data_IF_425443356187
#
_entry.id   IF_425443356187
#
_cell.length_a   1.000
_cell.length_b   1.000
_cell.length_c   1.000
_cell.angle_alpha   90.00
_cell.angle_beta   90.00
_cell.angle_gamma   90.00
#
_symmetry.space_group_name_H-M   'P 1'
#
loop_
_entity.id
_entity.type
_entity.pdbx_description
1 polymer ?
#
# COMPACT_ATOMS: atom_id res chain seq x y z
N UNK A 1 -9.05 10.07 12.04
CA UNK A 1 -7.90 10.85 11.07
C UNK A 1 -8.37 12.51 10.57
N UNK A 2 -9.55 12.81 10.20
CA UNK A 2 -10.09 13.57 9.02
C UNK A 2 -9.55 14.96 9.33
N UNK A 3 -9.97 15.48 11.05
CA UNK A 3 -9.28 16.49 11.22
C UNK A 3 -7.56 17.03 10.89
N UNK A 4 -6.69 15.97 10.79
CA UNK A 4 -5.34 16.06 9.72
C UNK A 4 -5.26 16.79 8.78
N UNK A 5 -6.15 16.40 7.79
CA UNK A 5 -5.88 16.73 6.67
C UNK A 5 -7.36 17.84 6.34
N UNK A 6 -7.97 17.55 7.37
CA UNK A 6 -9.62 19.01 6.65
C UNK A 6 -8.84 20.31 7.14
N UNK A 7 -7.81 20.45 7.70
CA UNK A 7 -7.15 21.71 8.95
C UNK A 7 -6.45 21.95 6.95
N UNK A 8 -6.33 21.66 5.89
CA UNK A 8 -5.64 22.38 4.93
C UNK A 8 -6.34 22.14 3.92
N UNK A 9 -6.20 22.98 2.62
CA UNK A 9 -7.25 23.17 1.19
C UNK A 9 -7.38 21.93 0.77
N UNK A 10 -7.81 20.97 0.82
CA UNK A 10 -7.83 19.61 -0.15
C UNK A 10 -8.62 19.69 -1.61
N UNK A 11 -9.33 20.85 -1.53
CA UNK A 11 -10.49 21.17 -2.47
C UNK A 11 -10.23 22.70 -3.60
N UNK A 12 -8.65 23.23 -3.42
CA UNK A 12 -8.14 23.95 -4.04
C UNK A 12 -8.57 23.61 -5.71
N UNK A 13 -8.82 24.92 -6.37
CA UNK A 13 -9.42 24.82 -7.93
C UNK A 13 -10.89 23.94 -7.58
N UNK A 14 -11.25 22.85 -6.81
CA UNK A 14 -12.33 22.02 -6.73
C UNK A 14 -11.66 20.88 -7.66
N UNK A 15 -10.72 20.27 -7.64
CA UNK A 15 -10.18 19.33 -8.74
C UNK A 15 -10.49 18.24 -7.87
N UNK A 16 -10.47 17.79 -6.78
CA UNK A 16 -10.50 16.52 -5.59
C UNK A 16 -11.65 15.92 -6.25
N UNK A 17 -11.17 14.40 -6.30
CA UNK A 17 -12.44 13.92 -6.90
C UNK A 17 -12.29 12.26 -6.02
N UNK A 18 -11.31 12.20 -5.19
CA UNK A 18 -11.35 11.01 -4.71
C UNK A 18 -10.25 11.62 -3.09
N UNK A 19 -10.85 12.24 -2.34
CA UNK A 19 -10.19 12.79 -1.15
C UNK A 19 -9.04 12.09 -0.28
N UNK A 20 -7.78 12.76 0.64
CA UNK A 20 -6.62 11.83 1.22
C UNK A 20 -8.06 11.09 2.32
N UNK A 21 -7.53 10.02 2.85
CA UNK A 21 -7.85 8.83 3.51
C UNK A 21 -8.16 7.49 2.81
N UNK A 22 -7.79 7.65 1.81
CA UNK A 22 -8.52 6.70 0.90
C UNK A 22 -7.29 5.98 0.37
N UNK A 23 -7.00 5.07 -0.39
CA UNK A 23 -5.99 4.16 -1.22
C UNK A 23 -4.73 5.08 -1.99
N UNK A 24 -5.29 6.17 -2.28
CA UNK A 24 -4.89 6.95 -3.76
C UNK A 24 -5.89 8.65 -3.05
N UNK A 25 -5.27 9.57 -2.96
CA UNK A 25 -5.77 10.58 -3.73
C UNK A 25 -6.01 10.96 -5.38
N UNK A 26 -6.98 11.54 -5.65
CA UNK A 26 -7.24 11.51 -7.00
C UNK A 26 -7.77 12.96 -7.41
N UNK A 27 -7.43 13.47 -8.79
CA UNK A 27 -7.68 14.66 -9.07
C UNK A 27 -8.26 14.59 -10.90
N UNK A 28 -9.13 15.78 -10.69
CA UNK A 28 -9.06 15.47 -12.53
C UNK A 28 -8.28 16.59 -13.00
N UNK A 29 -8.20 16.24 -14.80
CA UNK A 29 -6.95 17.18 -15.21
C UNK A 29 -8.38 17.95 -16.17
N UNK A 30 -7.93 19.79 -16.11
CA UNK A 30 -8.38 20.60 -16.62
C UNK A 30 -8.79 20.17 -17.95
N UNK A 31 -9.78 20.90 -18.93
CA UNK A 31 -9.75 20.20 -19.93
C UNK A 31 -9.97 19.03 -20.62
N UNK A 32 -9.99 17.95 -19.79
CA UNK A 32 -10.21 16.64 -19.80
C UNK A 32 -11.28 16.01 -19.23
N UNK A 33 -11.37 14.49 -19.17
CA UNK A 33 -11.99 13.33 -18.49
C UNK A 33 -11.26 12.76 -17.82
N UNK A 34 -10.09 12.70 -18.12
CA UNK A 34 -8.83 11.90 -17.43
C UNK A 34 -8.52 12.72 -16.38
N UNK A 35 -8.13 11.77 -15.02
CA UNK A 35 -7.66 11.68 -13.65
C UNK A 35 -6.41 11.48 -13.47
N UNK A 36 -5.32 11.90 -12.64
CA UNK A 36 -4.55 11.73 -12.08
C UNK A 36 -4.68 10.88 -10.84
N UNK A 37 -3.77 9.80 -10.48
CA UNK A 37 -3.77 9.74 -8.82
C UNK A 37 -2.73 9.39 -8.44
N UNK A 38 -2.39 9.66 -7.15
CA UNK A 38 -1.02 9.64 -6.45
C UNK A 38 -1.15 9.06 -5.21
N UNK A 39 0.07 8.24 -4.63
CA UNK A 39 0.14 6.92 -3.20
C UNK A 39 1.24 8.02 -3.41
N UNK A 40 1.73 7.38 -1.28
CA UNK A 40 3.10 7.42 -0.75
C UNK A 40 3.19 6.14 -0.29
N UNK A 41 3.98 5.50 -0.02
CA UNK A 41 3.90 4.47 1.36
C UNK A 41 5.72 3.75 1.57
N UNK A 42 5.81 3.23 2.34
CA UNK A 42 6.96 2.80 3.10
C UNK A 42 7.06 1.56 3.92
N UNK A 43 7.73 1.02 4.21
CA UNK A 43 7.59 -0.04 5.23
C UNK A 43 8.86 -0.41 6.04
N UNK A 44 9.35 0.70 6.86
CA UNK A 44 10.72 1.03 7.45
C UNK A 44 11.11 -0.03 8.13
N UNK A 45 10.04 -0.71 8.75
CA UNK A 45 10.14 -2.10 9.38
C UNK A 45 10.54 -3.49 8.95
N UNK A 46 10.02 -3.79 7.24
CA UNK A 46 10.59 -4.76 6.22
C UNK A 46 11.74 -4.40 6.26
N UNK A 47 12.10 -3.11 5.70
CA UNK A 47 13.63 -2.61 5.09
C UNK A 47 14.62 -2.73 6.38
N UNK A 48 14.02 -2.79 7.35
CA UNK A 48 14.80 -3.17 8.54
C UNK A 48 15.45 -4.46 9.12
N UNK A 49 14.48 -5.53 8.25
CA UNK A 49 14.56 -6.78 8.34
C UNK A 49 15.04 -6.78 7.35
N UNK A 50 15.21 -6.30 5.66
CA UNK A 50 15.34 -7.21 5.00
C UNK A 50 15.48 -5.94 3.87
N UNK A 51 16.25 -5.23 3.68
CA UNK A 51 16.39 -3.58 2.91
C UNK A 51 15.90 -4.47 1.52
N UNK A 52 16.54 -5.46 0.74
CA UNK A 52 15.89 -6.09 -0.50
C UNK A 52 14.06 -5.79 -0.64
N UNK A 53 13.73 -6.91 0.11
CA UNK A 53 12.34 -7.30 0.35
C UNK A 53 11.36 -6.48 0.48
N UNK A 54 12.14 -5.35 2.01
CA UNK A 54 11.27 -4.61 2.35
C UNK A 54 10.91 -3.16 1.20
N UNK A 55 11.82 -3.24 0.40
CA UNK A 55 11.98 -2.00 -0.60
C UNK A 55 11.53 -1.92 -1.54
N UNK A 56 11.17 -3.70 -1.72
CA UNK A 56 10.48 -4.43 -2.79
C UNK A 56 8.82 -3.76 -2.59
N UNK A 57 8.64 -4.20 -0.86
CA UNK A 57 7.26 -4.65 -0.54
C UNK A 57 6.86 -2.73 -0.69
N UNK A 58 7.16 -1.41 -0.23
CA UNK A 58 6.72 -0.37 -0.83
C UNK A 58 6.45 -0.07 -1.84
N UNK A 59 7.51 -0.67 -2.79
CA UNK A 59 6.76 -0.41 -4.29
C UNK A 59 5.14 -1.11 -4.97
N UNK A 60 5.55 -2.14 -4.47
CA UNK A 60 4.19 -3.12 -4.73
C UNK A 60 3.23 -2.58 -3.65
N UNK A 61 3.06 -2.08 -2.90
CA UNK A 61 1.81 -1.13 -2.16
C UNK A 61 1.87 0.09 -2.40
N UNK A 62 2.63 0.75 -3.20
CA UNK A 62 2.21 1.97 -3.85
C UNK A 62 1.65 1.53 -4.96
N UNK A 63 1.97 0.48 -5.92
CA UNK A 63 1.30 -0.03 -6.88
C UNK A 63 -0.23 -0.53 -6.60
N UNK A 64 -0.72 -1.67 -6.06
CA UNK A 64 -1.45 -1.71 -5.45
C UNK A 64 -2.45 -0.40 -5.07
N UNK A 65 -2.20 0.11 -4.59
CA UNK A 65 -2.42 1.76 -3.90
C UNK A 65 -3.67 2.69 -5.33
N UNK A 66 -2.50 2.05 -6.38
CA UNK A 66 -2.79 3.38 -7.67
C UNK A 66 -4.30 2.55 -8.01
N UNK A 67 -3.68 0.92 -7.93
CA UNK A 67 -5.26 -0.06 -8.82
C UNK A 67 -6.37 -0.26 -8.04
N UNK A 68 -5.69 0.14 -6.52
CA UNK A 68 -7.25 -0.11 -6.25
C UNK A 68 -8.44 1.13 -6.12
N UNK A 69 -7.86 2.13 -6.80
CA UNK A 69 -9.01 3.37 -7.43
C UNK A 69 -9.26 3.28 -8.60
N UNK A 70 -8.53 2.55 -9.75
CA UNK A 70 -8.83 2.24 -10.86
C UNK A 70 -7.41 3.06 -12.00
N UNK A 71 -7.15 3.34 -11.00
CA UNK A 71 -5.16 3.97 -11.71
C UNK A 71 -4.81 3.20 -12.81
N UNK A 72 -4.51 3.29 -13.79
CA UNK A 72 -2.80 2.37 -14.28
C UNK A 72 -1.82 2.99 -13.71
N UNK A 73 -0.52 2.41 -13.07
CA UNK A 73 0.41 3.21 -12.48
C UNK A 73 1.55 3.28 -13.95
N UNK A 74 1.91 4.14 -13.66
CA UNK A 74 2.30 5.19 -14.42
C UNK A 74 4.30 4.85 -14.16
N UNK A 75 4.92 5.38 -12.92
CA UNK A 75 5.70 5.94 -12.58
C UNK A 75 6.26 6.02 -11.53
N UNK A 76 7.16 5.90 -10.56
CA UNK A 76 7.46 6.06 -9.20
C UNK A 76 8.64 7.36 -9.13
N UNK A 77 8.27 8.05 -8.11
CA UNK A 77 9.81 8.44 -7.18
C UNK A 77 10.09 8.04 -5.76
N UNK A 78 11.34 8.32 -5.76
CA UNK A 78 11.78 7.82 -4.49
C UNK A 78 12.18 8.55 -3.28
N UNK A 79 12.20 9.15 -2.41
CA UNK A 79 12.78 9.69 -0.96
C UNK A 79 13.48 8.83 -0.38
N UNK A 80 15.06 8.67 -0.29
CA UNK A 80 15.84 7.41 0.57
C UNK A 80 16.31 8.47 1.67
N UNK A 81 15.65 7.76 2.46
CA UNK A 81 16.26 8.21 4.18
C UNK A 81 17.39 7.27 4.87
N UNK A 82 18.37 7.55 5.16
CA UNK A 82 18.66 6.42 5.77
C UNK A 82 20.07 7.23 6.80
N UNK A 83 20.69 6.64 7.83
CA UNK A 83 21.92 7.19 9.16
C UNK A 83 23.22 7.35 7.95
N UNK A 84 24.49 7.40 8.70
CA UNK A 84 25.52 7.85 8.25
C UNK A 84 25.90 6.50 6.50
N UNK A 85 25.96 6.85 6.19
CA UNK A 85 26.50 5.66 4.67
C UNK A 85 28.27 5.68 5.11
N UNK A 86 28.89 5.90 5.65
CA UNK A 86 29.78 5.52 6.21
C UNK A 86 30.17 4.41 7.22
N UNK A 87 28.92 3.80 7.24
CA UNK A 87 28.88 2.95 8.48
C UNK A 87 28.53 1.35 7.27
N UNK A 88 28.87 0.26 7.26
CA UNK A 88 29.17 -0.57 6.06
C UNK A 88 28.04 -1.07 6.13
N UNK A 89 26.98 -0.98 7.59
CA UNK A 89 25.50 -1.82 7.40
C UNK A 89 24.81 -1.02 6.95
N UNK A 90 24.78 0.67 7.03
CA UNK A 90 24.05 1.54 6.08
C UNK A 90 24.14 1.54 4.75
N UNK A 91 25.56 1.59 4.36
CA UNK A 91 25.99 1.21 2.75
C UNK A 91 24.78 0.31 2.59
N UNK A 92 25.00 -0.86 3.30
CA UNK A 92 24.28 -2.24 2.83
C UNK A 92 23.05 -1.95 2.86
N UNK A 93 22.31 -1.42 3.69
CA UNK A 93 21.11 -1.17 3.60
C UNK A 93 20.35 -0.16 2.31
N UNK A 94 21.04 0.65 1.91
CA UNK A 94 21.01 1.40 1.08
C UNK A 94 21.19 0.75 -0.31
N UNK A 95 22.14 0.09 -0.40
CA UNK A 95 22.09 -0.59 -1.63
C UNK A 95 21.56 -1.94 -2.00
N UNK A 96 20.87 -2.29 -1.14
CA UNK A 96 20.15 -3.50 -0.93
C UNK A 96 18.55 -3.02 -1.65
N UNK A 97 18.26 -1.95 -0.79
CA UNK A 97 17.13 -1.17 -1.01
C UNK A 97 17.06 -0.71 -2.47
N UNK A 98 17.93 -0.20 -2.89
CA UNK A 98 17.97 0.29 -4.67
C UNK A 98 17.95 -0.94 -5.46
N UNK A 99 18.65 -2.15 -5.24
CA UNK A 99 18.54 -3.06 -5.80
C UNK A 99 17.09 -3.79 -5.77
N UNK A 100 16.14 -3.38 -4.88
CA UNK A 100 15.16 -4.13 -4.38
C UNK A 100 13.48 -3.20 -5.04
N UNK A 101 14.16 -1.98 -4.77
CA UNK A 101 13.61 -1.02 -5.71
C UNK A 101 13.29 -0.97 -7.64
N UNK A 102 14.80 -1.39 -7.82
CA UNK A 102 14.90 -1.44 -9.50
C UNK A 102 14.22 -2.55 -9.69
N UNK A 103 14.29 -3.91 -9.07
CA UNK A 103 13.60 -5.06 -9.44
C UNK A 103 12.12 -4.71 -9.94
N UNK A 104 11.36 -3.99 -8.35
CA UNK A 104 10.01 -4.08 -8.59
C UNK A 104 9.78 -3.26 -9.42
N UNK A 105 10.37 -1.67 -9.51
CA UNK A 105 9.99 -1.35 -10.67
C UNK A 105 10.03 -1.47 -12.65
N UNK A 106 11.43 -2.31 -12.56
CA UNK A 106 11.21 -3.27 -13.83
C UNK A 106 10.05 -3.79 -14.42
N UNK A 107 10.14 -5.08 -13.26
CA UNK A 107 8.93 -5.44 -13.35
C UNK A 107 7.65 -5.57 -13.04
N UNK A 108 6.99 -3.94 -12.31
CA UNK A 108 5.76 -3.42 -12.32
C UNK A 108 5.90 -2.47 -13.48
N UNK A 109 6.56 -2.24 -14.30
CA UNK A 109 6.80 -1.57 -15.52
C UNK A 109 6.68 0.03 -14.85
N UNK A 110 7.31 0.29 -13.58
CA UNK A 110 6.92 1.52 -13.13
C UNK A 110 8.39 2.29 -13.00
N UNK A 111 8.84 2.79 -14.07
CA UNK A 111 10.42 3.23 -13.94
C UNK A 111 10.48 4.85 -12.90
N UNK A 112 11.30 4.59 -12.24
CA UNK A 112 12.05 5.85 -11.48
C UNK A 112 12.32 7.16 -12.02
N UNK A 113 10.87 8.04 -11.83
CA UNK A 113 11.57 9.20 -12.95
C UNK A 113 12.38 10.58 -11.93
N UNK A 114 12.24 10.12 -10.87
CA UNK A 114 13.05 11.63 -9.81
C UNK A 114 13.10 10.71 -8.91
N UNK A 115 13.94 11.69 -8.13
CA UNK A 115 13.41 11.19 -6.61
C UNK A 115 14.90 11.86 -5.95
N UNK A 116 14.88 11.91 -4.36
CA UNK A 116 15.63 12.47 -3.24
C UNK A 116 16.84 11.59 -2.19
N UNK A 117 17.67 12.05 -1.82
CA UNK A 117 18.45 11.21 -0.61
C UNK A 117 18.79 12.27 0.13
N UNK A 118 18.58 11.65 1.63
CA UNK A 118 19.01 12.03 2.86
C UNK A 118 19.74 11.40 3.59
N UNK A 119 20.58 11.58 3.78
CA UNK A 119 21.84 10.65 4.30
C UNK A 119 22.15 11.55 6.19
N UNK A 120 22.56 10.42 6.81
CA UNK A 120 23.55 11.36 7.75
C UNK A 120 22.27 11.25 8.93
N UNK A 121 20.74 10.65 9.17
CA UNK A 121 19.42 10.92 9.91
C UNK A 121 20.16 10.08 11.10
N UNK A 122 20.48 10.98 12.45
CA UNK A 122 20.72 10.09 12.95
C UNK A 122 20.93 10.86 13.92
N UNK A 123 20.38 10.57 15.58
CA UNK A 123 20.06 10.99 16.79
C UNK A 123 20.73 10.51 17.90
N UNK A 124 21.85 11.10 18.66
CA UNK A 124 22.52 10.79 19.58
C UNK A 124 23.61 9.40 19.07
N UNK A 125 24.38 9.35 17.84
CA UNK A 125 24.33 8.17 17.38
C UNK A 125 23.94 7.05 16.86
N UNK A 126 22.42 7.33 17.03
CA UNK A 126 21.99 6.05 16.71
C UNK A 126 21.04 6.63 15.39
N UNK A 127 20.97 5.79 14.31
CA UNK A 127 20.66 5.76 12.62
C UNK A 127 18.72 5.74 13.19
N UNK A 128 17.95 6.36 12.06
CA UNK A 128 16.47 5.87 11.79
C UNK A 128 16.48 4.64 10.94
N UNK A 129 15.74 4.03 11.37
CA UNK A 129 14.97 3.32 10.71
C UNK A 129 15.28 3.42 9.22
N UNK A 130 15.74 2.49 8.38
CA UNK A 130 16.03 2.84 6.68
C UNK A 130 14.67 2.66 5.76
N UNK A 131 14.08 3.90 5.42
CA UNK A 131 13.31 4.42 5.15
C UNK A 131 12.89 4.74 3.84
N UNK A 132 13.16 4.47 2.52
CA UNK A 132 13.22 4.65 1.49
C UNK A 132 11.65 4.31 1.03
N UNK A 133 11.16 5.79 0.91
CA UNK A 133 9.59 6.51 0.56
C UNK A 133 9.53 6.33 -0.99
N UNK A 134 8.00 5.51 -1.36
CA UNK A 134 8.27 5.43 -2.62
C UNK A 134 6.98 6.56 -2.75
N UNK A 135 6.71 7.06 -3.64
CA UNK A 135 5.49 8.12 -4.65
C UNK A 135 5.26 7.69 -5.63
N UNK A 136 4.31 6.95 -5.83
CA UNK A 136 3.52 6.97 -7.23
C UNK A 136 2.58 7.17 -7.89
N UNK A 137 2.89 7.55 -9.08
CA UNK A 137 1.38 8.27 -10.16
C UNK A 137 0.91 7.74 -11.46
N UNK A 138 -0.05 7.24 -11.42
CA UNK A 138 -0.96 6.87 -12.15
C UNK A 138 -1.93 7.09 -12.93
N UNK A 139 -2.88 7.42 -13.88
CA UNK A 139 -3.84 7.86 -14.36
C UNK A 139 -5.11 7.23 -15.13
N UNK A 140 -5.83 7.66 -14.89
CA UNK A 140 -7.37 7.35 -15.07
C UNK A 140 -8.20 8.00 -16.60
N UNK A 141 -8.16 6.65 -17.79
CA UNK A 141 -8.17 7.44 -18.66
C UNK A 141 -9.83 7.89 -19.09
N UNK A 142 -10.37 8.68 -19.79
CA UNK A 142 -11.80 9.46 -19.80
C UNK A 142 -12.71 8.46 -19.65
N UNK A 143 -12.49 7.41 -19.96
CA UNK A 143 -13.91 6.12 -20.08
C UNK A 143 -13.97 5.36 -18.61
N UNK A 144 -13.04 5.36 -17.97
CA UNK A 144 -12.92 4.19 -17.23
C UNK A 144 -13.57 5.20 -15.66
N UNK A 145 -13.78 4.22 -14.89
CA UNK A 145 -14.27 4.68 -13.54
C UNK A 145 -13.34 4.28 -12.35
N UNK A 146 -13.76 5.67 -11.20
CA UNK A 146 -12.65 5.15 -10.23
C UNK A 146 -13.68 4.41 -9.17
N UNK A 147 -13.03 3.80 -8.47
CA UNK A 147 -13.76 3.54 -6.95
C UNK A 147 -13.24 3.91 -5.92
N UNK A 148 -13.66 4.03 -4.32
CA UNK A 148 -13.25 4.50 -3.49
C UNK A 148 -13.48 3.70 -2.25
N UNK A 149 -13.12 3.33 -1.22
CA UNK A 149 -13.77 2.69 -0.18
C UNK A 149 -15.07 3.52 0.47
N UNK A 150 -15.03 4.45 0.28
CA UNK A 150 -16.83 5.24 0.70
C UNK A 150 -17.81 4.69 -0.51
N UNK A 151 -17.42 3.34 -0.95
CA UNK A 151 -18.70 3.45 -2.10
C UNK A 151 -18.73 2.08 -1.62
N UNK A 152 -18.29 1.43 -0.30
CA UNK A 152 -19.41 0.17 0.44
C UNK A 152 -20.36 0.08 0.52
N UNK A 153 -21.42 -0.92 0.14
CA UNK A 153 -22.74 -0.37 0.22
C UNK A 153 -23.09 -1.98 0.89
N UNK A 154 -24.28 -1.63 1.92
CA UNK A 154 -24.79 -2.92 2.14
C UNK A 154 -25.16 -4.25 1.50
N UNK A 155 -24.81 -5.30 1.71
CA UNK A 155 -25.40 -6.56 0.67
C UNK A 155 -24.24 -6.84 0.03
N UNK A 156 -23.36 -6.27 -0.13
CA UNK A 156 -22.26 -6.76 -1.06
C UNK A 156 -21.58 -7.87 -0.32
N UNK A 157 -20.85 -8.97 -1.23
CA UNK A 157 -19.76 -9.91 -0.87
C UNK A 157 -18.61 -9.29 -0.64
N UNK A 158 -17.90 -9.15 0.36
CA UNK A 158 -16.30 -9.40 0.41
C UNK A 158 -15.67 -10.60 -0.21
N UNK A 159 -14.84 -9.89 -1.36
CA UNK A 159 -13.67 -11.07 -1.73
C UNK A 159 -12.46 -10.41 -1.42
N UNK A 160 -11.56 -11.82 -1.05
CA UNK A 160 -9.97 -11.44 -1.15
C UNK A 160 -9.81 -11.92 -2.41
N UNK A 161 -8.17 -11.32 -2.89
CA UNK A 161 -7.84 -11.55 -4.04
C UNK A 161 -6.49 -11.77 -4.28
N UNK A 162 -5.55 -12.90 -4.22
CA UNK A 162 -4.62 -13.44 -3.65
C UNK A 162 -4.21 -14.69 -4.10
N UNK A 163 -3.18 -15.01 -3.56
CA UNK A 163 -2.56 -16.84 -3.73
C UNK A 163 -3.67 -17.13 -2.56
N UNK A 164 -3.84 -18.88 -2.77
CA UNK A 164 -5.08 -18.80 -2.25
C UNK A 164 -4.35 -20.01 -0.75
N UNK A 165 -3.06 -20.12 -0.58
CA UNK A 165 -2.54 -20.14 0.81
C UNK A 165 -2.11 -19.27 1.67
N UNK A 166 -2.46 -18.02 1.30
CA UNK A 166 -2.10 -16.45 2.01
C UNK A 166 -3.01 -16.40 3.23
N UNK A 167 -4.31 -17.03 3.12
CA UNK A 167 -5.40 -16.60 3.45
C UNK A 167 -5.37 -18.14 5.47
N UNK A 168 -5.09 -18.92 4.40
CA UNK A 168 -4.68 -19.85 6.03
C UNK A 168 -3.47 -20.02 6.69
N UNK A 169 -2.24 -19.29 6.37
CA UNK A 169 -0.84 -18.97 7.09
C UNK A 169 -0.38 -17.65 6.69
N UNK A 170 -1.11 -17.03 7.05
CA UNK A 170 -0.45 -15.51 7.12
C UNK A 170 0.38 -14.99 7.74
N UNK A 171 1.06 -14.06 7.05
CA UNK A 171 2.51 -13.72 7.26
C UNK A 171 2.14 -12.42 8.54
N UNK A 172 2.61 -13.29 10.04
CA UNK A 172 2.23 -12.43 11.19
C UNK A 172 4.12 -11.54 11.14
N UNK A 173 5.17 -12.59 10.68
CA UNK A 173 6.08 -11.64 10.94
C UNK A 173 6.15 -10.19 10.91
N UNK A 174 7.20 -9.39 11.31
CA UNK A 174 7.26 -8.13 11.04
C UNK A 174 5.85 -6.88 10.86
N UNK A 175 5.03 -8.28 11.35
CA UNK A 175 3.51 -7.12 11.58
C UNK A 175 3.68 -6.09 12.43
N UNK A 176 2.33 -5.32 12.47
CA UNK A 176 2.63 -4.47 13.41
C UNK A 176 1.36 -5.10 14.84
N UNK A 177 0.63 -6.24 14.50
CA UNK A 177 0.44 -7.46 15.34
C UNK A 177 1.56 -7.84 16.20
N UNK A 178 2.69 -8.24 15.21
CA UNK A 178 3.70 -8.47 15.87
C UNK A 178 4.39 -8.15 16.50
N UNK A 179 4.67 -6.64 16.35
CA UNK A 179 5.46 -5.61 16.83
C UNK A 179 4.41 -5.47 18.68
N UNK A 180 3.26 -4.64 18.19
CA UNK A 180 2.78 -4.01 19.20
C UNK A 180 1.72 -4.44 20.62
N UNK A 181 1.67 -5.46 19.80
CA UNK A 181 0.15 -6.94 20.69
C UNK A 181 1.51 -8.09 21.22
N UNK A 182 2.02 -8.43 20.39
CA UNK A 182 2.49 -9.95 20.93
C UNK A 182 4.40 -9.63 21.04
N UNK A 183 4.87 -8.51 21.38
CA UNK A 183 5.66 -7.98 21.27
C UNK A 183 7.26 -9.28 20.66
N UNK A 184 7.16 -9.32 19.96
CA UNK A 184 8.19 -10.19 19.19
C UNK A 184 8.79 -8.95 18.48
N UNK A 185 10.41 -9.49 18.87
CA UNK A 185 11.49 -8.61 18.74
C UNK A 185 12.09 -9.17 17.21
N UNK A 186 12.32 -8.52 16.58
CA UNK A 186 12.81 -8.31 15.28
C UNK A 186 13.82 -9.41 14.38
N UNK A 187 13.14 -11.02 14.85
CA UNK A 187 14.18 -11.46 13.88
C UNK A 187 13.33 -12.65 12.92
N UNK A 188 12.42 -11.84 12.39
CA UNK A 188 11.68 -12.32 11.65
C UNK A 188 12.15 -11.43 9.90
N UNK A 189 11.87 -12.33 9.41
CA UNK A 189 12.28 -11.79 7.49
C UNK A 189 10.75 -10.92 7.62
N UNK A 190 10.47 -9.63 6.99
CA UNK A 190 9.16 -9.00 6.09
C UNK A 190 8.03 -10.44 5.11
N UNK A 191 7.25 -10.05 4.36
CA UNK A 191 6.61 -10.66 3.88
C UNK A 191 7.04 -10.99 2.51
N UNK A 192 7.15 -12.10 1.96
CA UNK A 192 7.72 -12.72 0.70
C UNK A 192 6.97 -11.94 -0.16
N UNK A 193 7.59 -11.26 -1.21
CA UNK A 193 7.11 -10.84 -2.96
C UNK A 193 7.10 -11.28 -4.03
N UNK A 194 5.66 -11.53 -4.26
CA UNK A 194 5.67 -12.07 -5.43
C UNK A 194 5.30 -11.51 -6.44
N UNK A 195 6.24 -10.86 -7.25
CA UNK A 195 5.81 -9.90 -8.51
C UNK A 195 4.21 -10.15 -9.47
N UNK A 196 4.88 -11.26 -9.46
CA UNK A 196 3.78 -12.03 -11.33
C UNK A 196 2.56 -11.90 -10.41
N UNK A 197 2.19 -12.44 -9.44
CA UNK A 197 0.79 -12.43 -8.60
C UNK A 197 0.51 -10.90 -8.33
N UNK A 198 1.52 -9.88 -7.90
CA UNK A 198 0.68 -8.72 -8.05
C UNK A 198 0.43 -8.31 -9.07
N UNK A 199 1.38 -8.14 -10.27
CA UNK A 199 0.55 -8.12 -11.58
C UNK A 199 -0.42 -8.65 -12.52
N UNK A 200 -0.60 -10.18 -11.93
CA UNK A 200 -1.83 -10.88 -12.04
C UNK A 200 -3.22 -10.23 -11.52
N UNK A 201 -3.37 -10.16 -9.59
CA UNK A 201 -4.06 -9.67 -9.25
C UNK A 201 -4.63 -8.35 -9.19
N UNK A 202 -3.29 -7.25 -9.86
CA UNK A 202 -3.86 -5.86 -10.17
C UNK A 202 -4.55 -5.77 -11.47
N UNK A 203 -4.40 -6.99 -12.71
CA UNK A 203 -5.13 -7.01 -14.10
C UNK A 203 -6.22 -7.35 -13.98
N UNK A 204 -6.34 -8.17 -12.95
CA UNK A 204 -7.96 -8.68 -12.46
C UNK A 204 -8.54 -7.59 -11.89
N UNK A 205 -7.71 -6.88 -10.68
CA UNK A 205 -8.77 -5.84 -10.20
C UNK A 205 -9.45 -4.52 -11.23
N UNK A 206 -8.02 -4.08 -11.95
CA UNK A 206 -8.52 -3.35 -12.84
C UNK A 206 -9.65 -3.14 -14.06
N UNK A 207 -9.79 -4.56 -14.09
CA UNK A 207 -10.75 -5.20 -15.08
C UNK A 207 -12.18 -5.81 -14.51
N UNK A 208 -12.19 -5.56 -13.21
CA UNK A 208 -12.87 -5.83 -11.95
C UNK A 208 -14.04 -4.77 -12.22
N UNK A 209 -13.20 -3.47 -12.10
CA UNK A 209 -13.39 -1.73 -11.84
C UNK A 209 -14.20 -1.60 -12.98
N UNK A 210 -13.63 -1.83 -14.08
CA UNK A 210 -13.81 -1.43 -15.72
C UNK A 210 -15.02 -2.00 -16.28
N UNK A 211 -15.87 -3.36 -15.72
CA UNK A 211 -16.86 -4.06 -16.00
C UNK A 211 -17.59 -3.60 -14.91
N UNK A 212 -17.38 -3.02 -13.25
CA UNK A 212 -18.31 -2.50 -12.63
C UNK A 212 -18.78 -3.62 -11.37
N UNK A 213 -17.76 -4.50 -11.58
CA UNK A 213 -18.06 -5.87 -10.79
C UNK A 213 -17.64 -5.57 -9.42
N UNK A 214 -17.18 -4.30 -9.18
CA UNK A 214 -17.21 -3.93 -7.89
C UNK A 214 -16.84 -2.39 -7.76
N UNK A 215 -17.19 -1.55 -6.66
CA UNK A 215 -17.03 -0.14 -6.22
C UNK A 215 -16.32 0.05 -5.27
N UNK A 216 -15.52 -0.73 -4.69
CA UNK A 216 -14.80 -0.83 -3.46
C UNK A 216 -13.57 -1.67 -3.47
N UNK A 217 -12.58 -1.30 -3.13
CA UNK A 217 -11.47 -2.19 -3.29
C UNK A 217 -10.46 -1.49 -2.38
N UNK A 218 -9.42 -2.25 -1.37
CA UNK A 218 -8.54 -2.24 -0.65
C UNK A 218 -7.30 -3.12 -0.68
N UNK A 219 -6.36 -2.57 -0.30
CA UNK A 219 -5.03 -3.05 -0.30
C UNK A 219 -5.13 -3.98 1.14
N UNK A 220 -4.44 -5.33 1.16
CA UNK A 220 -4.33 -5.60 2.43
C UNK A 220 -2.63 -5.23 2.83
N UNK A 221 -2.45 -4.45 3.62
CA UNK A 221 -1.18 -4.21 4.30
C UNK A 221 -0.77 -3.92 5.81
N UNK A 222 -0.01 -2.98 6.44
CA UNK A 222 -0.47 -2.66 7.90
C UNK A 222 -1.71 -3.15 8.32
N UNK A 223 -1.55 -4.23 9.30
CA UNK A 223 -2.27 -4.91 10.38
C UNK A 223 -3.71 -6.12 9.77
N UNK A 224 -3.17 -6.09 8.38
CA UNK A 224 -3.61 -6.92 7.72
C UNK A 224 -5.05 -6.73 7.83
N UNK A 225 -6.04 -8.10 7.18
CA UNK A 225 -7.14 -8.37 6.68
C UNK A 225 -8.43 -7.98 7.74
N UNK A 226 -8.04 -7.37 8.98
CA UNK A 226 -9.26 -6.79 10.06
C UNK A 226 -9.53 -5.44 10.05
N UNK A 227 -7.80 -4.86 9.48
CA UNK A 227 -7.74 -3.29 9.31
C UNK A 227 -8.09 -3.16 8.35
N UNK A 228 -7.85 -3.44 7.01
CA UNK A 228 -8.74 -2.98 5.57
C UNK A 228 -9.65 -3.48 5.43
N UNK A 229 -10.95 -4.60 6.41
CA UNK A 229 -12.49 -4.15 6.58
C UNK A 229 -12.57 -3.13 7.59
N UNK A 230 -11.74 -2.73 8.82
CA UNK A 230 -12.21 -1.75 9.31
C UNK A 230 -12.27 -0.02 8.91
N UNK A 231 -11.26 -0.43 7.62
CA UNK A 231 -10.83 0.95 7.14
C UNK A 231 -12.10 1.45 6.05
N UNK A 232 -12.41 0.16 5.20
CA UNK A 232 -13.59 -0.13 4.26
C UNK A 232 -15.12 0.60 5.70
N UNK A 233 -14.95 0.00 6.77
CA UNK A 233 -16.62 0.36 7.04
C UNK A 233 -16.42 1.84 7.90
N UNK A 234 -14.83 2.36 8.50
CA UNK A 234 -14.90 3.38 8.98
C UNK A 234 -15.15 4.61 7.77
N UNK A 235 -14.39 4.49 6.49
CA UNK A 235 -14.75 5.05 5.41
C UNK A 235 -16.15 5.03 4.95
N UNK A 236 -16.91 4.13 4.93
CA UNK A 236 -18.96 4.16 4.79
C UNK A 236 -19.34 4.40 6.37
N UNK A 237 -19.33 4.61 7.21
CA UNK A 237 -19.42 5.68 8.53
C UNK A 237 -20.89 6.02 8.59
N UNK A 238 -20.86 6.92 7.47
CA UNK A 238 -22.09 7.97 7.19
C UNK A 238 -22.73 7.05 6.65
N UNK A 239 -23.00 5.46 5.93
CA UNK A 239 -23.81 4.65 5.61
C UNK A 239 -24.51 3.69 6.45
N UNK A 240 -23.91 3.42 8.08
CA UNK A 240 -24.06 2.53 9.07
C UNK A 240 -24.52 1.61 8.90
N UNK A 241 -22.97 0.91 7.70
CA UNK A 241 -22.85 -0.31 7.20
C UNK A 241 -21.87 -1.12 8.25
N UNK A 242 -21.97 -2.39 8.57
CA UNK A 242 -21.16 -3.66 8.89
C UNK A 242 -20.54 -4.65 8.16
N UNK A 243 -20.05 -5.74 8.77
CA UNK A 243 -19.47 -6.91 7.87
C UNK A 243 -20.25 -8.11 8.70
N UNK A 244 -20.26 -9.11 8.04
CA UNK A 244 -20.55 -10.25 8.99
C UNK A 244 -19.35 -11.19 8.06
N UNK A 245 -18.99 -11.90 9.09
CA UNK A 245 -17.62 -13.09 8.46
C UNK A 245 -17.97 -14.78 8.97
N UNK A 246 -17.64 -15.46 7.96
CA UNK A 246 -18.48 -16.75 8.02
C UNK A 246 -18.02 -17.31 9.16
N UNK A 247 -17.72 -18.13 10.11
CA UNK A 247 -16.50 -18.73 10.65
C UNK A 247 -15.89 -20.05 10.06
N UNK A 248 -17.16 -20.32 9.37
CA UNK A 248 -16.24 -21.73 8.44
C UNK A 248 -15.03 -21.37 7.29
N UNK A 249 -15.08 -20.05 7.14
CA UNK A 249 -13.49 -19.60 6.43
C UNK A 249 -12.30 -19.46 7.65
N UNK A 250 -12.48 -19.02 8.37
CA UNK A 250 -11.16 -18.91 9.23
C UNK A 250 -10.70 -20.06 10.36
N UNK A 251 -9.50 -20.43 9.50
CA UNK A 251 -8.71 -21.51 10.24
C UNK A 251 -7.85 -21.06 11.03
N UNK A 252 -6.69 -20.41 10.82
CA UNK A 252 -6.10 -19.81 11.80
C UNK A 252 -6.19 -17.94 12.35
N UNK A 253 -6.56 -18.14 13.35
CA UNK A 253 -7.40 -16.57 13.85
C UNK A 253 -6.77 -15.22 13.76
N UNK A 254 -4.88 -15.78 14.48
CA UNK A 254 -4.51 -14.99 14.36
C UNK A 254 -3.34 -14.07 12.96
N UNK A 255 -3.11 -15.23 12.48
CA UNK A 255 -2.47 -14.98 10.82
C UNK A 255 -3.31 -14.60 9.63
N UNK A 256 -4.77 -14.83 10.02
CA UNK A 256 -5.77 -14.72 8.99
C UNK A 256 -6.33 -13.30 9.44
N UNK A 257 -6.40 -12.71 10.18
CA UNK A 257 -7.07 -11.71 10.86
C UNK A 257 -5.88 -10.35 10.40
N UNK A 258 -4.87 -10.52 11.13
CA UNK A 258 -3.34 -9.88 11.19
C UNK A 258 -2.17 -10.40 10.22
N UNK A 259 -2.47 -11.28 9.64
CA UNK A 259 -0.96 -11.38 8.64
C UNK A 259 -1.19 -10.24 7.67
N UNK A 260 0.08 -9.60 7.19
CA UNK A 260 0.77 -8.64 6.55
C UNK A 260 1.39 -9.33 5.23
N UNK A 261 0.50 -9.76 4.58
CA UNK A 261 1.09 -10.74 3.66
C UNK A 261 1.16 -9.68 2.01
N UNK A 262 0.76 -8.79 1.98
CA UNK A 262 0.95 -7.81 0.85
C UNK A 262 0.36 -7.83 -0.05
N UNK A 263 -1.23 -8.12 -0.28
CA UNK A 263 -1.86 -8.43 -1.31
C UNK A 263 -2.95 -7.70 -1.30
#
# INVERSE_FOLDING_TARGET
>A
RDWIWEQYDTSVMGDTVIPPGQNSGVIRVHNTNKKLCASVDCTPRYVSADPFLGSMQAVCEAYRNIISVGGTPLAITNNLNFGNPEKKEIMGQIVHSIKGISEASLKLNMPVISGNVSLYNETNGKAILPTPVIGAVGAIDENKNSVSLSNAVDGNSIYVVGQDNSHTDGWVGQSIYAQEILNIDKDYAPPPVNIDAELANGNFILKAIEQKLTNCVHDISDGGLAIAISEILLSSRAKGIGAVINKNYIHNSESFWFGEDQG
#
